data_IF_648293883370
#
_entry.id   IF_648293883370
#
_cell.length_a   1.000
_cell.length_b   1.000
_cell.length_c   1.000
_cell.angle_alpha   90.00
_cell.angle_beta   90.00
_cell.angle_gamma   90.00
#
_symmetry.space_group_name_H-M   'P 1'
#
loop_
_entity.id
_entity.type
_entity.pdbx_description
1 polymer ?
#
# COMPACT_ATOMS: atom_id res chain seq x y z
N UNK A 1 -12.50 3.33 -8.73
CA UNK A 1 -11.88 4.30 -7.21
C UNK A 1 -11.64 5.19 -8.04
N UNK A 2 -11.80 6.05 -7.36
CA UNK A 2 -10.90 7.00 -6.87
C UNK A 2 -10.23 7.48 -6.36
N UNK A 3 -8.87 8.50 -5.93
CA UNK A 3 -8.25 8.19 -5.11
C UNK A 3 -8.32 8.58 -3.69
N UNK A 4 -9.45 9.46 -3.19
CA UNK A 4 -9.97 9.29 -2.01
C UNK A 4 -10.58 7.80 -1.60
N UNK A 5 -11.45 7.38 -2.69
CA UNK A 5 -11.57 5.86 -2.43
C UNK A 5 -10.33 4.58 -1.72
N UNK A 6 -9.52 4.99 -2.50
CA UNK A 6 -7.89 3.90 -2.60
C UNK A 6 -7.64 4.48 -1.14
N UNK A 7 -7.20 5.58 -1.32
CA UNK A 7 -6.81 6.14 0.30
C UNK A 7 -7.71 5.72 1.53
N UNK A 8 -8.68 5.76 1.33
CA UNK A 8 -9.83 5.51 2.91
C UNK A 8 -10.26 3.59 2.60
N UNK A 9 -10.00 3.11 1.49
CA UNK A 9 -9.42 1.51 1.75
C UNK A 9 -8.15 1.47 2.22
N UNK A 10 -7.00 2.28 2.01
CA UNK A 10 -5.51 1.52 2.35
C UNK A 10 -6.05 2.15 3.94
N UNK A 11 -6.54 3.20 4.32
CA UNK A 11 -6.41 3.13 5.79
C UNK A 11 -7.10 2.25 6.41
N UNK A 12 -8.38 1.97 5.69
CA UNK A 12 -9.15 0.43 6.52
C UNK A 12 -8.19 -0.89 6.62
N UNK A 13 -7.40 -0.91 5.62
CA UNK A 13 -6.67 -2.63 5.83
C UNK A 13 -5.52 -2.07 6.37
N UNK A 14 -4.73 -1.11 6.93
CA UNK A 14 -4.17 -0.97 7.51
C UNK A 14 -4.52 -0.76 9.40
N UNK A 15 -5.90 -0.21 9.80
CA UNK A 15 -6.24 -0.30 10.62
C UNK A 15 -6.51 -1.91 10.90
N UNK A 16 -7.16 -2.97 10.00
CA UNK A 16 -7.58 -3.81 10.04
C UNK A 16 -5.85 -4.65 10.94
N UNK A 17 -5.18 -4.59 9.62
CA UNK A 17 -4.00 -5.08 9.69
C UNK A 17 -3.33 -5.31 11.37
N UNK A 18 -3.67 -4.24 12.15
CA UNK A 18 -2.97 -3.89 13.36
C UNK A 18 -3.79 -4.34 14.61
N UNK A 19 -5.08 -4.15 14.44
CA UNK A 19 -5.97 -4.86 14.87
C UNK A 19 -6.48 -6.57 14.71
N UNK A 20 -5.82 -7.42 13.93
CA UNK A 20 -5.71 -8.77 13.84
C UNK A 20 -5.30 -9.45 14.58
N UNK A 21 -5.78 -10.66 14.89
CA UNK A 21 -5.74 -11.27 16.29
C UNK A 21 -5.00 -12.62 15.83
N UNK A 22 -4.42 -12.43 14.51
CA UNK A 22 -3.98 -13.52 13.84
C UNK A 22 -2.16 -13.28 12.91
N UNK A 23 -1.95 -14.05 13.41
CA UNK A 23 -0.75 -14.26 11.64
C UNK A 23 -1.37 -13.90 10.42
N UNK A 24 -2.01 -15.07 10.16
CA UNK A 24 -2.59 -15.49 9.17
C UNK A 24 -3.83 -13.84 8.45
N UNK A 25 -4.24 -13.56 9.53
CA UNK A 25 -5.03 -12.33 9.11
C UNK A 25 -4.35 -11.11 8.85
N UNK A 26 -3.10 -10.87 10.00
CA UNK A 26 -1.97 -9.89 8.92
C UNK A 26 -1.52 -10.01 8.08
N UNK A 27 -1.13 -11.62 7.58
CA UNK A 27 -0.75 -11.56 6.15
C UNK A 27 -2.40 -10.97 5.13
N UNK A 28 -3.17 -11.70 5.04
CA UNK A 28 -3.76 -10.89 4.57
C UNK A 28 -4.29 -9.75 4.13
N UNK A 29 -4.55 -8.79 5.08
CA UNK A 29 -4.03 -7.44 5.41
C UNK A 29 -2.99 -6.91 5.01
N UNK A 30 -1.70 -7.45 4.78
CA UNK A 30 -0.65 -6.97 4.42
C UNK A 30 -0.39 -7.27 2.84
N UNK A 31 -1.27 -8.26 2.65
CA UNK A 31 -1.54 -8.17 0.80
C UNK A 31 -2.30 -6.94 -0.07
N UNK A 32 -3.30 -6.40 1.12
CA UNK A 32 -4.13 -5.54 0.52
C UNK A 32 -3.80 -4.11 0.59
N UNK A 33 -3.02 -4.00 1.93
CA UNK A 33 -1.98 -2.96 1.84
C UNK A 33 -1.45 -2.53 0.99
N UNK A 34 -0.23 -3.49 0.44
CA UNK A 34 0.25 -3.57 -0.47
C UNK A 34 -0.12 -3.37 -2.02
N UNK A 35 -1.14 -4.19 -1.88
CA UNK A 35 -1.91 -3.95 -3.74
C UNK A 35 -2.46 -3.07 -3.49
N UNK A 36 -3.17 -1.75 -2.44
CA UNK A 36 -3.39 -0.48 -2.88
C UNK A 36 -2.68 0.33 -2.39
N UNK A 37 -1.53 0.12 -1.93
CA UNK A 37 -0.21 0.84 -2.17
C UNK A 37 0.60 0.99 -3.71
N UNK A 38 0.99 0.13 -3.90
CA UNK A 38 0.93 0.04 -5.39
C UNK A 38 -0.12 0.70 -6.42
N UNK A 39 -1.18 0.86 -5.94
CA UNK A 39 -2.37 1.45 -6.58
C UNK A 39 -2.38 2.84 -6.93
N UNK A 40 -2.78 3.15 -5.51
CA UNK A 40 -2.04 4.34 -5.19
C UNK A 40 -0.95 4.83 -6.19
N UNK A 41 0.33 4.75 -5.53
CA UNK A 41 1.37 5.19 -6.75
C UNK A 41 1.54 5.40 -8.34
N UNK A 42 0.62 4.01 -8.63
CA UNK A 42 0.36 4.20 -10.50
C UNK A 42 -0.46 5.63 -10.49
N UNK A 43 -1.13 5.73 -9.70
CA UNK A 43 -2.08 6.83 -10.12
C UNK A 43 -1.63 7.70 -9.55
N UNK A 44 -0.71 8.00 -8.80
CA UNK A 44 -0.11 9.35 -8.40
C UNK A 44 1.27 9.86 -9.71
N UNK A 45 1.55 8.96 -9.96
CA UNK A 45 2.42 8.41 -11.40
C UNK A 45 1.82 8.84 -12.41
N UNK A 46 0.62 8.69 -12.71
CA UNK A 46 -0.15 8.77 -14.30
C UNK A 46 -0.53 10.36 -14.03
N UNK A 47 -0.71 10.97 -12.74
CA UNK A 47 -1.05 12.31 -12.39
C UNK A 47 0.05 13.83 -12.19
N UNK A 48 1.11 13.07 -12.23
CA UNK A 48 2.29 14.13 -12.98
C UNK A 48 3.20 13.99 -11.45
N UNK A 49 2.92 13.40 -10.35
CA UNK A 49 3.51 13.07 -9.41
C UNK A 49 4.69 12.40 -9.19
N UNK A 50 5.81 12.84 -8.95
CA UNK A 50 7.51 12.18 -8.36
C UNK A 50 7.28 11.01 -7.83
N UNK A 51 6.95 9.90 -8.38
CA UNK A 51 7.13 8.68 -7.82
C UNK A 51 8.34 8.02 -7.91
N UNK A 52 9.65 8.39 -7.90
CA UNK A 52 10.83 7.65 -8.13
C UNK A 52 11.80 7.54 -7.08
N UNK A 53 11.47 8.26 -6.23
CA UNK A 53 11.98 8.37 -4.70
C UNK A 53 11.41 6.97 -3.54
N UNK A 54 11.86 7.01 -2.08
CA UNK A 54 11.40 6.27 -1.64
C UNK A 54 9.47 5.94 -1.48
N UNK A 55 9.24 5.00 -0.94
CA UNK A 55 7.77 4.69 -0.23
C UNK A 55 6.41 5.78 0.09
N UNK A 56 5.96 6.28 -0.97
CA UNK A 56 5.04 7.07 -0.43
C UNK A 56 4.00 6.76 -0.01
N UNK A 57 2.97 5.76 0.23
CA UNK A 57 2.58 4.98 1.34
C UNK A 57 2.92 3.69 1.85
N UNK A 58 2.54 3.57 2.68
CA UNK A 58 2.91 2.51 3.93
C UNK A 58 2.80 0.98 3.28
N UNK A 59 3.47 0.24 3.05
CA UNK A 59 2.94 -0.95 2.43
C UNK A 59 3.81 -1.49 0.41
N UNK A 60 4.32 0.08 0.28
CA UNK A 60 4.86 0.05 -1.06
C UNK A 60 5.82 -0.81 -0.70
N UNK A 61 6.19 -2.22 -2.02
CA UNK A 61 7.39 -2.90 -1.89
C UNK A 61 8.41 -1.69 -2.50
N UNK A 62 9.57 -1.88 -1.08
CA UNK A 62 10.73 -1.51 -1.12
C UNK A 62 11.72 -2.36 -2.42
N UNK A 63 11.69 -1.19 -3.60
CA UNK A 63 12.75 -2.08 -4.60
C UNK A 63 13.77 -2.34 -4.06
N UNK A 64 14.66 -2.16 -3.23
CA UNK A 64 15.97 -2.58 -2.84
C UNK A 64 15.53 -4.03 -1.92
N UNK A 65 14.58 -4.78 -1.90
CA UNK A 65 14.73 -6.24 -1.33
C UNK A 65 14.86 -7.09 -2.34
N UNK A 66 14.46 -6.83 -4.19
CA UNK A 66 14.90 -8.20 -5.12
C UNK A 66 16.71 -7.75 -5.39
N UNK A 67 17.39 -7.45 -5.03
CA UNK A 67 18.74 -7.40 -5.65
C UNK A 67 19.70 -7.96 -4.35
N UNK A 68 19.18 -8.80 -3.55
CA UNK A 68 20.04 -9.67 -2.95
C UNK A 68 20.03 -11.08 -2.60
#
# INVERSE_FOLDING_TARGET
>A
MDMNQLLSAHQLAVVAEAEADSRAARATHGEDITALAVRIRSLRAGSGADVSGAPFIVGEPVADYFER
#
